data_IF_291914925213
#
_entry.id   IF_291914925213
#
_cell.length_a   1.000
_cell.length_b   1.000
_cell.length_c   1.000
_cell.angle_alpha   90.00
_cell.angle_beta   90.00
_cell.angle_gamma   90.00
#
_symmetry.space_group_name_H-M   'P 1'
#
loop_
_entity.id
_entity.type
_entity.pdbx_description
1 polymer ?
#
# COMPACT_ATOMS: atom_id res chain seq x y z
N UNK A 1 -31.79 -14.18 5.69
CA UNK A 1 -31.37 -15.58 6.18
C UNK A 1 -30.16 -15.40 6.56
N UNK A 2 -29.98 -15.90 7.71
CA UNK A 2 -28.60 -15.95 8.34
C UNK A 2 -28.31 -17.62 8.15
N UNK A 3 -26.99 -17.33 7.46
CA UNK A 3 -25.74 -18.18 7.42
C UNK A 3 -25.65 -19.00 8.35
N UNK A 4 -26.07 -20.31 8.48
CA UNK A 4 -25.27 -20.89 10.00
C UNK A 4 -23.86 -21.36 9.69
N UNK A 5 -22.62 -20.43 9.58
CA UNK A 5 -21.46 -21.02 10.09
C UNK A 5 -21.72 -22.74 10.66
N UNK A 6 -21.28 -23.38 9.34
CA UNK A 6 -20.54 -24.85 9.82
C UNK A 6 -19.34 -24.77 10.53
N UNK A 7 -19.09 -24.76 12.00
CA UNK A 7 -18.05 -25.14 12.37
C UNK A 7 -17.48 -26.37 11.75
N UNK A 8 -16.20 -25.82 10.97
CA UNK A 8 -15.19 -26.54 10.30
C UNK A 8 -14.64 -27.23 11.13
N UNK A 9 -13.91 -29.04 10.45
CA UNK A 9 -13.34 -29.92 11.73
C UNK A 9 -12.07 -29.22 11.18
N UNK A 10 -11.02 -29.47 11.41
CA UNK A 10 -9.31 -29.77 11.00
C UNK A 10 -8.65 -31.05 11.70
N UNK A 11 -7.41 -31.42 11.29
CA UNK A 11 -6.90 -32.36 11.46
C UNK A 11 -5.93 -31.90 12.93
N UNK A 12 -5.71 -32.53 14.39
CA UNK A 12 -4.53 -32.33 14.94
C UNK A 12 -3.82 -31.58 14.71
N UNK A 13 -2.63 -32.13 13.88
CA UNK A 13 -1.48 -31.97 13.05
C UNK A 13 -1.49 -30.87 12.45
N UNK A 14 -2.44 -29.92 12.25
CA UNK A 14 -2.76 -28.85 11.67
C UNK A 14 -3.48 -27.48 12.43
N UNK A 15 -3.34 -27.83 13.72
CA UNK A 15 -3.35 -27.11 14.84
C UNK A 15 -2.58 -26.08 15.25
N UNK A 16 -2.68 -25.11 15.42
CA UNK A 16 -1.97 -23.75 16.32
C UNK A 16 -1.38 -24.65 16.97
N UNK A 17 -0.09 -24.93 17.10
CA UNK A 17 0.85 -25.20 18.70
C UNK A 17 0.83 -23.26 19.46
N UNK A 18 0.71 -23.53 20.80
CA UNK A 18 0.62 -22.30 21.62
C UNK A 18 1.71 -22.38 22.75
N UNK A 19 2.67 -23.61 22.79
CA UNK A 19 3.90 -23.28 23.03
C UNK A 19 4.83 -22.52 23.33
N UNK A 20 5.79 -21.81 23.96
CA UNK A 20 6.59 -21.20 23.97
C UNK A 20 8.03 -21.61 22.78
N UNK A 21 8.30 -22.58 22.56
CA UNK A 21 8.53 -23.08 21.40
C UNK A 21 8.52 -22.89 20.12
N UNK A 22 6.79 -22.65 20.16
CA UNK A 22 5.90 -22.32 18.81
C UNK A 22 6.04 -20.80 18.89
N UNK A 23 7.11 -19.59 19.35
CA UNK A 23 6.77 -18.73 19.04
C UNK A 23 8.11 -18.35 18.23
N UNK A 24 7.67 -17.15 17.95
CA UNK A 24 8.98 -15.81 17.57
C UNK A 24 9.17 -14.82 17.62
N UNK A 25 9.95 -14.04 18.31
CA UNK A 25 10.75 -12.68 18.39
C UNK A 25 10.63 -12.19 17.23
N UNK A 26 9.87 -11.43 16.32
CA UNK A 26 9.92 -10.17 15.64
C UNK A 26 10.34 -8.57 16.21
N UNK A 27 11.54 -8.61 15.82
CA UNK A 27 11.99 -6.78 16.24
C UNK A 27 12.22 -5.97 15.17
N UNK A 28 11.45 -5.16 15.31
CA UNK A 28 11.23 -3.92 14.10
C UNK A 28 11.79 -2.94 14.50
N UNK A 29 12.08 -1.93 13.47
CA UNK A 29 13.09 -0.79 13.60
C UNK A 29 14.85 -0.82 14.20
N UNK A 30 14.99 0.42 14.28
CA UNK A 30 16.47 0.24 14.61
C UNK A 30 17.05 0.77 15.76
N UNK A 31 18.31 0.26 16.25
CA UNK A 31 18.58 0.39 17.55
C UNK A 31 18.94 1.91 17.56
N UNK A 32 18.28 2.30 19.07
CA UNK A 32 18.37 1.69 20.23
C UNK A 32 16.51 1.66 20.89
N UNK A 33 15.89 2.70 19.34
CA UNK A 33 14.44 2.14 19.46
C UNK A 33 13.49 1.21 18.39
N UNK A 34 14.09 0.25 18.76
CA UNK A 34 13.66 -1.26 18.08
C UNK A 34 12.25 -1.69 19.36
N UNK A 35 11.17 -2.28 18.32
CA UNK A 35 10.31 -3.35 19.18
C UNK A 35 10.29 -4.50 18.86
N UNK A 36 9.98 -5.31 19.79
CA UNK A 36 9.72 -6.63 19.61
C UNK A 36 8.24 -7.19 19.91
N UNK A 37 7.82 -7.86 18.80
CA UNK A 37 6.86 -8.54 18.83
C UNK A 37 6.93 -9.96 18.75
N UNK A 38 5.67 -10.66 20.05
CA UNK A 38 6.11 -12.16 19.79
C UNK A 38 4.69 -12.57 19.10
N UNK A 39 4.96 -13.48 18.55
CA UNK A 39 4.14 -13.68 17.28
C UNK A 39 4.35 -15.69 17.11
N UNK A 40 3.04 -16.06 16.86
CA UNK A 40 3.38 -17.91 16.51
C UNK A 40 3.55 -17.85 15.25
N UNK A 41 4.85 -18.68 15.03
CA UNK A 41 5.25 -18.89 13.92
C UNK A 41 4.20 -19.86 13.10
N UNK A 42 3.28 -20.52 13.24
CA UNK A 42 2.58 -21.57 12.46
C UNK A 42 1.61 -20.29 11.48
N UNK A 43 1.15 -19.01 12.31
CA UNK A 43 0.40 -18.33 11.71
C UNK A 43 0.82 -17.40 10.97
N UNK A 44 2.73 -17.05 11.00
CA UNK A 44 3.07 -16.59 10.31
C UNK A 44 3.81 -17.14 8.46
N UNK A 45 3.91 -18.30 9.11
CA UNK A 45 4.82 -19.58 7.88
C UNK A 45 3.64 -20.20 6.99
N UNK A 46 2.34 -20.30 7.68
CA UNK A 46 1.09 -20.42 6.92
C UNK A 46 1.06 -19.34 5.97
N UNK A 47 1.13 -18.17 6.65
CA UNK A 47 0.38 -16.74 5.06
C UNK A 47 1.93 -16.53 4.49
N UNK A 48 3.43 -16.61 4.80
CA UNK A 48 4.17 -15.78 4.41
C UNK A 48 5.34 -17.14 3.93
N UNK A 49 5.40 -17.34 2.44
CA UNK A 49 6.95 -17.94 2.13
C UNK A 49 7.92 -17.32 2.71
N UNK A 50 8.22 -15.80 3.03
CA UNK A 50 9.54 -15.75 4.11
C UNK A 50 9.52 -16.07 5.16
N UNK A 51 8.57 -15.92 6.04
CA UNK A 51 8.61 -16.79 7.49
C UNK A 51 8.74 -18.30 7.10
N UNK A 52 8.22 -18.85 6.27
CA UNK A 52 8.31 -20.50 6.38
C UNK A 52 9.72 -20.70 5.48
N UNK A 53 10.38 -19.89 4.90
CA UNK A 53 11.54 -20.08 5.11
C UNK A 53 12.39 -20.00 5.90
N UNK A 54 12.14 -18.43 6.25
CA UNK A 54 12.95 -18.40 7.38
C UNK A 54 13.40 -19.49 8.68
N UNK A 55 12.44 -20.00 8.91
CA UNK A 55 12.29 -21.23 9.54
C UNK A 55 12.58 -22.55 9.58
N UNK A 56 12.99 -22.90 8.26
CA UNK A 56 13.49 -24.12 7.15
C UNK A 56 14.83 -24.38 7.98
N UNK A 57 15.86 -23.81 9.18
CA UNK A 57 16.47 -24.14 9.99
C UNK A 57 18.07 -23.97 9.02
N UNK A 58 18.28 -23.18 8.04
CA UNK A 58 19.11 -22.92 6.96
C UNK A 58 19.83 -21.74 7.52
N UNK A 59 19.33 -21.12 8.23
CA UNK A 59 19.04 -19.59 8.50
C UNK A 59 19.45 -19.48 10.08
N UNK A 60 20.20 -18.41 10.41
CA UNK A 60 20.57 -17.94 12.44
C UNK A 60 19.18 -18.35 12.81
N UNK A 61 18.21 -17.44 12.40
CA UNK A 61 16.72 -16.82 12.69
C UNK A 61 16.23 -18.04 13.27
N UNK A 62 16.53 -19.47 12.57
CA UNK A 62 15.76 -20.94 12.76
C UNK A 62 16.21 -21.31 14.20
N UNK A 63 17.32 -20.93 14.27
CA UNK A 63 17.85 -21.31 16.05
C UNK A 63 17.50 -20.26 17.15
N UNK A 64 17.98 -18.97 16.17
CA UNK A 64 17.39 -17.69 17.62
C UNK A 64 16.21 -17.41 17.64
N UNK A 65 15.23 -17.72 16.78
CA UNK A 65 14.14 -17.51 16.67
C UNK A 65 13.71 -15.86 16.80
N UNK A 66 14.52 -15.14 16.60
CA UNK A 66 14.47 -13.55 16.37
C UNK A 66 14.48 -13.58 15.28
N UNK A 67 13.62 -12.54 14.49
CA UNK A 67 14.02 -12.05 12.84
C UNK A 67 13.52 -10.53 13.14
N UNK A 68 14.93 -9.71 12.47
CA UNK A 68 14.90 -8.51 12.74
C UNK A 68 14.69 -7.82 11.32
N UNK A 69 13.64 -6.23 11.64
CA UNK A 69 13.09 -5.64 10.42
C UNK A 69 13.65 -4.42 10.62
N UNK A 70 15.01 -4.08 10.35
CA UNK A 70 15.65 -2.79 11.16
C UNK A 70 15.12 -1.42 10.51
N UNK A 71 14.87 -1.62 9.24
CA UNK A 71 14.24 -0.43 8.24
C UNK A 71 13.29 -0.18 7.97
N UNK A 72 12.05 -0.98 9.01
CA UNK A 72 10.82 -1.24 9.21
C UNK A 72 9.98 -0.30 9.89
N UNK A 73 8.58 0.32 9.99
CA UNK A 73 8.11 0.46 10.78
C UNK A 73 7.32 -0.09 12.11
N UNK A 74 7.88 -0.28 13.17
CA UNK A 74 6.83 -1.00 14.21
C UNK A 74 5.23 -0.85 14.24
N UNK A 75 4.59 0.49 13.99
CA UNK A 75 3.57 0.44 13.82
C UNK A 75 2.83 -0.28 12.75
N UNK A 76 3.39 -0.32 11.84
CA UNK A 76 2.71 -1.31 10.24
C UNK A 76 3.19 -2.38 10.73
N UNK A 77 3.92 -2.88 11.11
CA UNK A 77 4.07 -4.57 11.48
C UNK A 77 2.78 -4.72 12.81
N UNK A 78 2.70 -3.73 13.29
CA UNK A 78 1.33 -4.05 14.52
C UNK A 78 0.37 -4.36 13.36
N UNK A 79 0.06 -3.60 12.69
CA UNK A 79 -1.31 -3.45 11.77
C UNK A 79 -1.13 -5.14 10.91
N UNK A 80 0.00 -5.44 10.32
CA UNK A 80 0.29 -6.61 9.80
C UNK A 80 -0.23 -7.89 10.81
N UNK A 81 0.59 -7.57 12.11
CA UNK A 81 -0.20 -8.71 12.76
C UNK A 81 -1.38 -8.88 13.26
N UNK A 82 -2.28 -8.16 13.35
CA UNK A 82 -3.39 -7.73 13.69
C UNK A 82 -4.31 -8.45 12.62
N UNK A 83 -4.38 -8.39 11.07
CA UNK A 83 -4.78 -8.95 10.10
C UNK A 83 -4.56 -10.70 9.66
N UNK A 84 -3.17 -10.86 10.61
CA UNK A 84 -2.91 -12.07 10.60
C UNK A 84 -3.51 -12.94 11.29
N UNK A 85 -4.12 -12.17 12.94
CA UNK A 85 -4.52 -12.99 14.01
C UNK A 85 -6.28 -12.73 13.47
N UNK A 86 -7.08 -11.69 13.15
CA UNK A 86 -8.18 -10.99 12.82
C UNK A 86 -8.80 -11.14 11.36
N UNK A 87 -7.83 -11.60 10.62
CA UNK A 87 -8.40 -11.52 9.11
C UNK A 87 -8.77 -9.82 8.78
N UNK A 88 -8.53 -8.77 9.82
CA UNK A 88 -9.26 -7.87 9.71
C UNK A 88 -8.27 -6.57 9.58
N UNK A 89 -8.40 -5.45 8.94
CA UNK A 89 -7.67 -4.45 8.56
C UNK A 89 -8.07 -3.29 9.41
N UNK A 90 -7.48 -2.58 10.55
CA UNK A 90 -7.92 -1.65 11.40
C UNK A 90 -6.73 -0.40 10.92
N UNK A 91 -7.21 0.17 10.37
CA UNK A 91 -6.71 1.14 9.17
C UNK A 91 -7.89 2.54 9.56
N UNK A 92 -8.91 2.17 9.17
CA UNK A 92 -10.52 3.16 9.72
C UNK A 92 -9.99 3.37 10.42
N UNK A 93 -9.80 5.02 10.86
CA UNK A 93 -9.93 5.56 11.65
C UNK A 93 -11.08 6.55 11.77
N UNK A 94 -12.21 6.15 12.46
CA UNK A 94 -13.55 6.77 12.55
C UNK A 94 -13.33 6.49 14.19
N UNK A 95 -13.28 7.74 14.30
CA UNK A 95 -13.93 8.29 15.92
C UNK A 95 -15.26 8.00 16.44
N UNK A 96 -15.19 6.92 17.08
CA UNK A 96 -16.99 6.33 17.71
C UNK A 96 -17.92 7.04 17.98
N UNK A 97 -17.56 8.44 17.89
CA UNK A 97 -19.11 9.66 17.78
C UNK A 97 -19.31 9.75 16.83
N UNK A 98 -20.44 8.82 16.79
CA UNK A 98 -21.50 9.23 15.74
C UNK A 98 -21.92 10.45 15.33
N UNK A 99 -21.19 10.85 13.94
CA UNK A 99 -21.72 12.40 13.17
C UNK A 99 -20.23 12.46 12.57
N UNK A 100 -18.95 12.73 12.76
CA UNK A 100 -17.68 12.93 12.26
C UNK A 100 -17.50 12.64 11.26
N UNK A 101 -17.94 13.81 10.21
CA UNK A 101 -17.02 13.86 8.72
C UNK A 101 -15.43 13.27 8.64
N UNK A 102 -14.96 12.65 8.11
CA UNK A 102 -13.75 12.52 7.62
C UNK A 102 -12.97 13.69 7.40
N UNK A 103 -11.67 14.27 7.88
CA UNK A 103 -10.97 15.15 7.25
C UNK A 103 -10.06 14.31 6.19
N UNK A 104 -9.35 15.64 5.38
CA UNK A 104 -8.65 15.46 4.84
C UNK A 104 -7.45 14.31 5.29
N UNK A 105 -7.05 14.52 6.26
CA UNK A 105 -5.63 14.02 6.56
C UNK A 105 -6.29 12.68 7.25
N UNK A 106 -7.59 12.25 7.90
CA UNK A 106 -7.95 11.16 8.18
C UNK A 106 -7.62 9.83 6.55
N UNK A 107 -8.06 10.43 5.84
CA UNK A 107 -8.17 9.48 4.23
C UNK A 107 -6.56 9.59 3.94
N UNK A 108 -5.87 10.35 4.06
CA UNK A 108 -4.30 10.28 3.43
C UNK A 108 -3.49 9.62 4.21
N UNK A 109 -3.93 9.74 5.99
CA UNK A 109 -2.68 8.67 6.75
C UNK A 109 -3.80 7.05 6.83
N UNK A 110 -4.71 7.29 6.45
CA UNK A 110 -5.24 5.56 5.97
C UNK A 110 -4.70 4.82 4.87
N UNK A 111 -4.29 6.10 3.74
CA UNK A 111 -3.72 5.63 2.70
C UNK A 111 -2.16 5.15 3.08
N UNK A 112 -1.42 6.10 3.97
CA UNK A 112 -0.57 6.01 4.08
C UNK A 112 0.16 4.68 4.91
N UNK A 113 -1.02 4.27 5.76
CA UNK A 113 -0.95 2.83 6.81
C UNK A 113 -0.99 1.69 5.81
N UNK A 114 -2.11 1.80 4.50
CA UNK A 114 -2.15 0.95 3.87
C UNK A 114 -1.11 0.82 2.62
N UNK A 115 -0.81 1.92 2.13
CA UNK A 115 0.41 1.05 1.21
C UNK A 115 2.12 0.89 2.17
N UNK A 116 1.94 1.23 2.77
CA UNK A 116 3.13 1.03 3.95
C UNK A 116 2.98 -0.75 4.28
N UNK A 117 1.72 -1.33 4.52
CA UNK A 117 1.19 -2.48 5.01
C UNK A 117 1.39 -2.86 3.83
N UNK A 118 0.92 -2.80 2.71
CA UNK A 118 1.37 -3.38 1.06
C UNK A 118 2.88 -4.02 0.78
N UNK A 119 3.61 -2.66 0.82
CA UNK A 119 5.34 -2.83 0.82
C UNK A 119 5.37 -4.02 1.27
N UNK A 120 4.86 -3.85 2.85
CA UNK A 120 5.80 -4.88 4.32
C UNK A 120 5.33 -6.25 3.36
N UNK A 121 4.05 -6.26 2.98
CA UNK A 121 3.17 -7.70 2.70
C UNK A 121 4.17 -7.81 1.52
N UNK A 122 4.72 -7.58 0.36
CA UNK A 122 5.60 -7.60 -0.61
C UNK A 122 6.80 -8.21 0.02
N UNK A 123 7.29 -7.38 0.84
CA UNK A 123 8.68 -7.69 1.15
C UNK A 123 8.47 -9.36 2.21
N UNK A 124 7.35 -9.27 2.65
CA UNK A 124 7.17 -10.60 3.53
C UNK A 124 6.39 -11.77 2.46
N UNK A 125 5.89 -11.53 1.10
CA UNK A 125 5.49 -12.37 0.29
C UNK A 125 4.20 -12.83 0.66
N UNK A 126 3.02 -11.99 1.17
CA UNK A 126 1.85 -12.42 2.03
C UNK A 126 1.09 -11.73 0.56
N UNK A 127 0.52 -12.42 -0.58
CA UNK A 127 -0.50 -12.12 -1.03
C UNK A 127 -2.02 -12.03 -0.30
N UNK A 128 -2.34 -12.43 0.35
CA UNK A 128 -3.63 -12.32 1.11
C UNK A 128 -3.63 -11.08 1.86
N UNK A 129 -2.33 -10.48 2.14
CA UNK A 129 -2.20 -9.26 3.16
C UNK A 129 -2.06 -8.06 2.31
N UNK A 130 -1.83 -8.23 0.52
CA UNK A 130 -1.82 -7.68 -0.15
C UNK A 130 -2.58 -7.31 -0.72
N UNK A 131 -3.90 -8.41 -0.80
CA UNK A 131 -4.76 -8.33 -1.61
C UNK A 131 -6.33 -7.38 -0.86
N UNK A 132 -5.86 -7.85 0.50
CA UNK A 132 -6.77 -7.10 1.92
C UNK A 132 -6.38 -5.11 1.38
N UNK A 133 -5.53 -5.13 1.43
CA UNK A 133 -4.83 -3.69 1.27
C UNK A 133 -5.55 -2.93 -0.15
N UNK A 134 -5.53 -3.65 -1.08
CA UNK A 134 -6.12 -3.57 -2.10
C UNK A 134 -7.58 -3.04 -2.45
N UNK A 135 -8.32 -4.29 -1.95
CA UNK A 135 -9.53 -3.93 -1.52
C UNK A 135 -10.03 -2.39 -0.44
N UNK A 136 -9.21 -2.49 0.53
CA UNK A 136 -9.00 -1.43 2.04
C UNK A 136 -8.85 0.09 1.03
N UNK A 137 -8.01 0.21 0.53
CA UNK A 137 -7.74 1.31 -0.59
C UNK A 137 -8.83 1.85 -2.04
N UNK A 138 -9.56 0.57 -2.12
CA UNK A 138 -10.22 1.08 -2.91
C UNK A 138 -11.56 0.82 -2.42
N UNK A 139 -12.09 1.05 -1.43
CA UNK A 139 -12.94 1.52 -0.79
C UNK A 139 -13.01 2.90 0.02
N UNK A 140 -11.48 2.85 0.11
CA UNK A 140 -11.18 4.58 1.18
C UNK A 140 -11.70 5.05 0.03
N UNK A 141 -11.21 5.20 -1.38
CA UNK A 141 -12.37 6.15 -2.34
C UNK A 141 -12.87 6.09 -2.34
N UNK A 142 -14.32 5.67 -1.77
CA UNK A 142 -15.86 5.89 -1.56
C UNK A 142 -15.85 6.89 -0.39
N UNK A 143 -14.74 6.65 0.40
CA UNK A 143 -15.14 8.08 1.56
C UNK A 143 -15.00 9.48 1.15
N UNK A 144 -15.82 9.91 1.34
CA UNK A 144 -15.95 11.17 1.75
C UNK A 144 -15.61 12.18 2.15
N UNK A 145 -14.81 13.13 2.34
CA UNK A 145 -14.15 14.62 3.19
C UNK A 145 -16.06 15.29 3.82
N UNK A 146 -15.99 16.28 4.29
CA UNK A 146 -16.45 17.02 4.48
C UNK A 146 -17.27 18.21 3.66
N UNK A 147 -16.06 18.09 2.42
CA UNK A 147 -16.44 18.67 1.41
C UNK A 147 -17.11 18.41 0.08
N UNK A 148 -17.65 16.76 0.58
CA UNK A 148 -18.01 16.09 -0.70
C UNK A 148 -16.43 15.45 -1.85
N UNK A 149 -15.78 15.76 -1.85
CA UNK A 149 -14.64 15.55 -3.00
C UNK A 149 -13.97 14.38 -2.41
N UNK A 150 -13.12 13.63 -3.33
CA UNK A 150 -12.55 12.41 -3.34
C UNK A 150 -11.43 12.87 -2.65
N UNK A 151 -10.51 11.73 -2.07
CA UNK A 151 -9.16 11.90 -1.94
C UNK A 151 -9.00 10.65 -2.16
N UNK A 152 -7.55 11.28 -3.02
CA UNK A 152 -6.48 10.28 -3.63
C UNK A 152 -4.93 10.26 -2.76
N UNK A 153 -3.89 9.16 -2.70
CA UNK A 153 -2.96 8.59 -2.03
C UNK A 153 -1.96 10.37 -2.36
N UNK A 154 -1.15 10.88 -1.47
CA UNK A 154 -0.28 11.95 -1.18
C UNK A 154 0.62 11.59 -2.41
N UNK A 155 1.53 12.30 -2.79
CA UNK A 155 2.44 12.28 -3.88
C UNK A 155 4.19 11.12 -3.13
N UNK A 156 3.91 11.53 -2.13
CA UNK A 156 4.86 10.86 -1.18
C UNK A 156 5.07 9.18 -1.29
N UNK A 157 3.30 8.74 -1.15
CA UNK A 157 3.01 7.66 -1.47
C UNK A 157 3.24 7.04 -2.38
N UNK A 158 3.18 7.53 -3.78
CA UNK A 158 3.83 7.30 -5.31
C UNK A 158 5.32 6.38 -4.85
N UNK A 159 5.50 7.73 -4.21
CA UNK A 159 7.38 7.56 -4.42
C UNK A 159 7.48 5.97 -3.77
N UNK A 160 7.29 6.11 -2.19
CA UNK A 160 7.18 4.78 -1.42
C UNK A 160 6.92 3.35 -2.01
N UNK A 161 5.78 3.43 -3.00
CA UNK A 161 5.10 2.29 -3.36
C UNK A 161 5.78 1.72 -4.69
N UNK A 162 6.43 2.92 -5.52
CA UNK A 162 6.96 2.66 -6.28
C UNK A 162 8.73 2.11 -6.30
N UNK A 163 9.11 2.62 -5.53
CA UNK A 163 10.59 2.23 -4.54
C UNK A 163 10.54 1.17 -4.06
N UNK A 164 9.36 0.64 -3.40
CA UNK A 164 8.89 -0.97 -2.50
C UNK A 164 8.22 -2.00 -3.25
N UNK A 165 8.55 -1.61 -4.41
CA UNK A 165 7.56 -3.03 -5.31
C UNK A 165 7.65 -2.93 -6.28
N UNK A 166 8.12 -4.35 -6.78
CA UNK A 166 8.34 -4.48 -8.58
C UNK A 166 7.77 -3.71 -9.12
N UNK A 167 8.26 -3.47 -10.59
CA UNK A 167 7.16 -3.52 -12.21
C UNK A 167 6.32 -4.57 -12.47
N UNK A 168 5.57 -4.09 -12.21
CA UNK A 168 3.98 -4.80 -12.57
C UNK A 168 3.06 -5.40 -11.64
N UNK A 169 3.82 -4.56 -10.08
CA UNK A 169 3.30 -4.49 -8.71
C UNK A 169 1.54 -4.13 -9.28
N UNK A 170 0.46 -4.85 -8.70
CA UNK A 170 -0.96 -3.81 -8.54
C UNK A 170 -1.04 -3.09 -8.00
N UNK A 171 -0.27 -2.95 -7.11
CA UNK A 171 -0.20 -1.45 -5.98
C UNK A 171 0.45 0.08 -6.80
N UNK A 172 0.97 -0.86 -7.92
CA UNK A 172 1.62 0.60 -8.80
C UNK A 172 0.17 0.90 -9.84
N UNK A 173 -0.24 0.15 -10.13
CA UNK A 173 -1.37 -0.27 -11.28
C UNK A 173 -2.49 0.52 -10.41
N UNK A 174 -3.12 0.41 -9.11
CA UNK A 174 -4.22 0.69 -8.74
C UNK A 174 -3.45 2.48 -8.66
N UNK A 175 -2.56 3.22 -7.86
CA UNK A 175 -2.22 4.21 -7.86
C UNK A 175 -2.41 5.08 -9.08
N UNK A 176 -1.81 4.54 -10.04
CA UNK A 176 -1.96 4.85 -11.33
C UNK A 176 -3.41 5.38 -11.79
N UNK A 177 -4.17 4.10 -11.40
CA UNK A 177 -5.41 4.57 -11.86
C UNK A 177 -6.14 5.68 -11.20
N UNK A 178 -6.01 5.43 -10.25
CA UNK A 178 -6.12 6.81 -9.28
C UNK A 178 -6.33 8.19 -9.70
N UNK A 179 -4.98 7.93 -10.43
CA UNK A 179 -4.19 9.79 -10.67
C UNK A 179 -4.98 9.87 -11.76
N UNK A 180 -5.39 8.75 -13.23
CA UNK A 180 -5.64 9.00 -14.08
C UNK A 180 -7.30 9.52 -14.13
N UNK A 181 -7.95 9.65 -13.26
CA UNK A 181 -9.36 10.46 -13.30
C UNK A 181 -9.18 11.66 -12.26
N UNK A 182 -8.31 12.33 -11.97
CA UNK A 182 -8.05 13.65 -11.57
C UNK A 182 -7.82 14.44 -12.38
N UNK A 183 -8.10 16.18 -12.50
CA UNK A 183 -7.67 17.15 -12.97
C UNK A 183 -6.09 16.67 -13.20
N UNK A 184 -6.17 17.48 -14.50
CA UNK A 184 -4.41 17.50 -14.75
C UNK A 184 -3.23 18.61 -14.22
N UNK A 185 -4.52 19.59 -13.84
CA UNK A 185 -4.07 20.81 -13.43
C UNK A 185 -3.79 20.13 -11.63
N UNK A 186 -4.46 19.49 -10.71
CA UNK A 186 -4.19 18.78 -9.48
C UNK A 186 -2.99 18.29 -9.43
N UNK A 187 -2.89 17.20 -10.39
CA UNK A 187 -1.84 16.39 -10.65
C UNK A 187 -0.56 17.67 -10.57
N UNK A 188 -0.08 18.32 -11.64
CA UNK A 188 0.46 19.64 -11.77
C UNK A 188 0.88 20.10 -10.60
N UNK A 189 0.18 20.36 -9.56
CA UNK A 189 0.22 21.38 -8.84
C UNK A 189 1.01 20.41 -7.37
N UNK A 190 0.63 19.00 -7.37
CA UNK A 190 1.42 18.25 -6.63
C UNK A 190 2.36 17.97 -7.02
N UNK A 191 2.77 18.27 -8.44
CA UNK A 191 4.35 18.14 -8.68
C UNK A 191 5.10 18.93 -8.24
N UNK A 192 4.51 20.23 -8.25
CA UNK A 192 5.02 21.35 -8.41
C UNK A 192 6.08 20.86 -6.39
N UNK A 193 5.45 20.65 -5.82
CA UNK A 193 5.50 20.20 -4.60
C UNK A 193 6.26 19.47 -3.60
N UNK A 194 6.12 18.20 -4.84
CA UNK A 194 6.87 16.93 -4.34
C UNK A 194 7.60 16.00 -6.01
N UNK A 195 8.35 15.84 -6.19
CA UNK A 195 8.93 15.18 -7.15
C UNK A 195 8.28 13.84 -6.91
N UNK A 196 7.51 13.30 -8.25
CA UNK A 196 6.95 11.91 -8.29
C UNK A 196 8.11 11.19 -8.82
N UNK A 197 8.23 9.82 -8.51
CA UNK A 197 8.80 9.06 -9.26
C UNK A 197 8.54 8.57 -10.56
N UNK A 198 9.68 8.30 -11.38
CA UNK A 198 9.99 8.62 -12.86
C UNK A 198 8.79 7.29 -13.59
N UNK A 199 9.16 6.29 -13.56
CA UNK A 199 8.28 5.11 -13.93
C UNK A 199 6.98 5.80 -13.42
N UNK A 200 6.22 6.32 -12.44
CA UNK A 200 4.92 6.25 -12.52
C UNK A 200 4.38 7.59 -13.19
N UNK A 201 5.55 8.36 -13.79
CA UNK A 201 4.77 9.29 -14.67
C UNK A 201 4.99 8.67 -15.84
N UNK A 202 5.66 7.99 -16.27
CA UNK A 202 5.29 6.93 -17.75
C UNK A 202 3.80 6.07 -17.39
N UNK A 203 3.97 5.44 -16.42
CA UNK A 203 2.54 4.61 -16.11
C UNK A 203 1.08 5.62 -16.32
N UNK A 204 1.62 7.01 -15.65
CA UNK A 204 0.08 7.90 -15.77
C UNK A 204 -0.07 8.11 -17.13
N UNK A 205 1.18 8.69 -17.80
CA UNK A 205 1.07 9.23 -18.92
C UNK A 205 0.44 7.89 -20.08
N UNK A 206 0.92 6.74 -20.04
CA UNK A 206 -0.44 6.06 -20.73
C UNK A 206 -1.45 5.86 -20.10
N UNK A 207 -1.74 5.88 -18.94
CA UNK A 207 -3.01 5.41 -18.48
C UNK A 207 -4.26 6.85 -18.72
N UNK A 208 -3.49 8.16 -18.65
CA UNK A 208 -4.01 9.35 -19.44
C UNK A 208 -4.35 9.32 -20.75
N UNK A 209 -3.24 8.62 -21.71
CA UNK A 209 -3.40 8.44 -23.28
C UNK A 209 -4.77 7.83 -23.65
N UNK A 210 -4.74 6.49 -22.77
CA UNK A 210 -6.18 5.55 -23.16
C UNK A 210 -7.32 6.01 -22.48
N UNK A 211 -7.43 6.91 -21.06
CA UNK A 211 -8.45 7.43 -21.09
C UNK A 211 -9.27 8.75 -21.45
N UNK A 212 -8.15 10.12 -21.65
CA UNK A 212 -8.13 10.89 -22.43
C UNK A 212 -8.15 11.19 -23.56
N UNK A 213 -7.84 10.55 -24.60
CA UNK A 213 -7.81 10.44 -26.30
C UNK A 213 -7.90 11.68 -26.62
N UNK A 214 -6.60 12.16 -27.23
CA UNK A 214 -6.70 13.55 -27.65
C UNK A 214 -7.61 13.14 -28.92
N UNK A 215 -8.65 14.17 -29.10
CA UNK A 215 -8.98 14.28 -30.33
C UNK A 215 -8.54 14.52 -31.49
N UNK A 216 -8.46 13.78 -32.08
CA UNK A 216 -7.38 13.54 -33.46
C UNK A 216 -8.05 14.51 -34.61
N UNK A 217 -8.82 15.97 -34.21
CA UNK A 217 -8.48 16.56 -34.97
C UNK A 217 -7.05 17.53 -34.95
N UNK A 218 -6.48 17.10 -35.91
CA UNK A 218 -5.34 17.59 -35.69
C UNK A 218 -4.96 19.07 -36.56
N UNK A 219 -4.70 19.87 -35.62
CA UNK A 219 -4.90 21.02 -35.72
C UNK A 219 -3.45 21.65 -36.10
N UNK A 220 -2.75 20.90 -37.36
CA UNK A 220 -1.22 21.11 -37.80
C UNK A 220 -0.12 20.98 -36.61
N UNK A 221 0.55 20.90 -36.90
CA UNK A 221 2.30 20.78 -36.17
C UNK A 221 2.30 22.31 -35.33
N UNK A 222 1.98 22.29 -34.13
CA UNK A 222 2.02 23.70 -33.34
C UNK A 222 3.26 24.18 -33.47
N UNK A 223 3.84 24.13 -33.85
CA UNK A 223 5.53 24.45 -34.05
C UNK A 223 5.65 25.10 -35.54
N UNK A 224 4.97 24.72 -36.26
CA UNK A 224 4.23 25.26 -37.85
C UNK A 224 3.22 26.45 -37.94
N UNK A 225 2.53 26.11 -36.77
CA UNK A 225 1.66 27.20 -36.83
C UNK A 225 1.93 28.59 -35.86
N UNK A 226 2.59 27.96 -34.82
CA UNK A 226 3.20 29.01 -33.93
C UNK A 226 4.40 30.27 -34.50
N UNK A 227 5.05 29.50 -35.85
CA UNK A 227 5.91 30.05 -36.43
C UNK A 227 7.76 30.16 -35.74
N UNK A 228 8.32 30.54 -36.48
CA UNK A 228 9.75 30.35 -35.48
C UNK A 228 9.57 32.11 -34.79
N UNK A 229 9.37 33.14 -34.97
CA UNK A 229 8.70 34.19 -34.32
C UNK A 229 8.16 33.75 -32.70
N UNK A 230 7.67 33.57 -32.25
CA UNK A 230 6.84 33.21 -31.22
C UNK A 230 8.06 32.33 -30.48
N UNK A 231 9.21 32.19 -31.15
CA UNK A 231 10.24 31.47 -30.18
C UNK A 231 11.99 32.05 -30.40
N UNK A 232 11.67 33.21 -31.01
CA UNK A 232 13.06 34.31 -30.47
C UNK A 232 12.86 34.93 -29.98
N UNK A 233 13.58 35.42 -29.21
CA UNK A 233 14.01 35.96 -27.85
C UNK A 233 13.77 37.67 -29.21
N UNK A 234 13.16 38.34 -28.23
CA UNK A 234 13.07 39.88 -28.66
C UNK A 234 14.34 40.61 -28.05
N UNK A 235 15.08 41.16 -28.97
CA UNK A 235 16.30 42.52 -29.22
C UNK A 235 15.36 43.75 -28.54
#
# INVERSE_FOLDING_TARGET
>A
MATRARAGRTVISKAASFELSAMLTIRVGKEPKYKDFIAHESFLTERSPFFHCAMKGRWEESNTRIIKFPDDQHTIFALYLNFVYTGQLVTMRRCEEEGSDFTYEDVWDEYDDLFRLYILAEKLQDVKTKNAVIAAAIDTTRTRTKNGKYTIPQSNIINIVYEGTPIGSPARRLITDMYSIVPMTWIISHLQSTPMHGDFLVDLEVALSEIRPIKAEHKGNIVERNGAESYMEQI
#
